data_IF_588617909252
#
_entry.id   IF_588617909252
#
_cell.length_a   1.000
_cell.length_b   1.000
_cell.length_c   1.000
_cell.angle_alpha   90.00
_cell.angle_beta   90.00
_cell.angle_gamma   90.00
#
_symmetry.space_group_name_H-M   'P 1'
#
loop_
_entity.id
_entity.type
_entity.pdbx_description
1 polymer ?
#
# COMPACT_ATOMS: atom_id res chain seq x y z
N UNK A 1 -5.52 19.74 4.46
CA UNK A 1 -5.75 21.31 3.64
C UNK A 1 -4.56 22.08 3.99
N UNK A 2 -4.79 23.19 2.61
CA UNK A 2 -3.82 23.99 2.86
C UNK A 2 -3.84 24.85 3.39
N UNK A 3 -3.05 25.40 4.17
CA UNK A 3 -3.36 26.61 5.60
C UNK A 3 -3.81 26.63 6.84
N UNK A 4 -3.80 24.89 7.05
CA UNK A 4 -4.64 24.71 8.68
C UNK A 4 -3.26 23.98 9.30
N UNK A 5 -3.48 23.24 10.51
CA UNK A 5 -2.48 23.25 11.66
C UNK A 5 -2.12 21.82 11.65
N UNK A 6 -1.14 21.19 11.53
CA UNK A 6 -0.91 19.61 11.78
C UNK A 6 -0.22 19.42 12.93
N UNK A 7 -0.58 18.60 13.71
CA UNK A 7 1.03 18.17 15.17
C UNK A 7 1.23 16.76 14.87
N UNK A 8 2.19 16.53 14.49
CA UNK A 8 2.99 15.62 14.55
C UNK A 8 3.30 15.09 16.08
N UNK A 9 3.22 13.82 16.24
CA UNK A 9 3.24 13.47 17.76
C UNK A 9 4.29 12.60 17.87
N UNK A 10 4.71 11.73 16.69
CA UNK A 10 5.83 11.00 16.95
C UNK A 10 7.28 11.34 15.89
N UNK A 11 7.72 12.52 16.01
CA UNK A 11 8.12 13.24 14.67
C UNK A 11 10.02 12.67 14.04
N UNK A 12 10.09 12.10 15.29
CA UNK A 12 11.51 11.29 14.78
C UNK A 12 12.45 12.01 14.24
N UNK A 13 13.45 11.82 13.17
CA UNK A 13 14.50 12.96 12.92
C UNK A 13 13.86 14.22 11.86
N UNK A 14 12.34 14.51 12.12
CA UNK A 14 11.67 15.63 11.65
C UNK A 14 11.32 15.46 10.04
N UNK A 15 11.90 14.42 9.79
CA UNK A 15 11.14 14.67 7.91
C UNK A 15 9.41 14.67 7.52
N UNK A 16 8.73 13.84 8.08
CA UNK A 16 7.31 13.92 8.23
C UNK A 16 6.93 15.36 8.25
N UNK A 17 7.26 16.11 9.26
CA UNK A 17 7.08 17.30 9.87
C UNK A 17 7.47 18.56 8.92
N UNK A 18 9.25 18.30 7.96
CA UNK A 18 9.56 18.74 7.22
C UNK A 18 8.80 18.96 6.33
N UNK A 19 8.19 17.79 5.81
CA UNK A 19 7.13 18.26 4.67
C UNK A 19 5.62 18.92 4.79
N UNK A 20 5.25 18.16 6.07
CA UNK A 20 4.42 19.11 6.51
C UNK A 20 4.20 20.56 6.64
N UNK A 21 5.23 20.97 6.51
CA UNK A 21 5.29 22.39 7.09
C UNK A 21 5.71 23.57 5.79
N UNK A 22 5.57 22.54 4.18
CA UNK A 22 5.77 23.09 2.55
C UNK A 22 4.02 22.85 2.96
N UNK A 23 2.87 22.07 3.08
CA UNK A 23 2.05 22.26 2.99
C UNK A 23 0.70 23.23 4.24
N UNK A 24 1.31 22.95 5.11
CA UNK A 24 0.22 23.45 6.50
C UNK A 24 1.05 24.85 7.06
N UNK A 25 0.20 25.89 7.22
CA UNK A 25 0.45 27.02 7.75
C UNK A 25 1.38 26.73 9.15
N UNK A 26 1.21 25.93 10.02
CA UNK A 26 1.73 25.47 11.50
C UNK A 26 1.69 24.03 11.83
N UNK A 27 3.09 23.78 12.36
CA UNK A 27 3.32 22.41 12.21
C UNK A 27 3.80 22.04 14.03
N UNK A 28 3.02 21.09 14.97
CA UNK A 28 3.46 21.12 16.12
C UNK A 28 3.81 19.92 15.75
N UNK A 29 6.06 19.76 16.28
CA UNK A 29 6.81 18.22 16.21
C UNK A 29 6.75 18.17 17.87
N UNK A 30 6.77 16.83 17.57
CA UNK A 30 6.52 16.25 19.55
C UNK A 30 7.11 14.94 18.74
N UNK A 31 8.73 14.43 19.85
CA UNK A 31 9.10 13.52 19.98
C UNK A 31 9.95 13.22 21.55
N UNK A 32 9.86 11.74 21.73
CA UNK A 32 10.53 10.95 23.00
C UNK A 32 11.60 11.66 23.53
N UNK A 33 12.30 11.10 22.57
CA UNK A 33 13.56 11.27 22.48
C UNK A 33 14.54 12.41 22.38
N UNK A 34 15.38 12.83 23.30
CA UNK A 34 15.87 14.20 23.43
C UNK A 34 16.77 14.01 22.14
N UNK A 35 17.70 13.90 21.96
CA UNK A 35 18.42 13.54 20.67
C UNK A 35 17.80 13.65 19.72
N UNK A 36 16.80 12.85 19.06
CA UNK A 36 16.16 12.94 17.65
C UNK A 36 15.33 14.01 17.65
N UNK A 37 14.89 14.92 18.71
CA UNK A 37 14.46 16.06 19.07
C UNK A 37 15.51 17.61 18.36
N UNK A 38 16.62 17.13 19.00
CA UNK A 38 17.67 18.20 18.90
C UNK A 38 18.10 18.01 17.78
N UNK A 39 18.21 17.00 17.08
CA UNK A 39 18.71 17.06 15.68
C UNK A 39 17.45 17.14 14.60
N UNK A 40 16.19 17.07 15.01
CA UNK A 40 15.30 17.58 13.87
C UNK A 40 14.85 19.23 14.38
N UNK A 41 15.62 19.79 16.00
CA UNK A 41 15.77 21.29 15.75
C UNK A 41 16.73 21.59 14.61
N UNK A 42 17.92 20.90 14.73
CA UNK A 42 19.07 21.80 13.56
C UNK A 42 18.60 21.41 12.79
N UNK A 43 17.86 19.83 12.10
CA UNK A 43 17.06 20.00 10.51
C UNK A 43 16.10 20.94 9.92
N UNK A 44 15.23 21.44 11.02
CA UNK A 44 14.70 22.46 10.93
C UNK A 44 15.18 23.87 10.17
N UNK A 45 16.35 23.87 11.44
CA UNK A 45 17.17 25.74 10.73
C UNK A 45 17.96 25.39 9.91
N UNK A 46 18.76 24.27 9.46
CA UNK A 46 19.26 24.38 8.53
C UNK A 46 18.61 24.13 6.63
N UNK A 47 16.84 23.57 7.24
CA UNK A 47 16.52 23.61 5.74
C UNK A 47 15.88 25.14 6.01
N UNK A 48 15.67 25.93 6.70
CA UNK A 48 15.31 27.28 6.21
C UNK A 48 13.65 27.01 7.08
N UNK A 49 13.24 26.48 7.91
CA UNK A 49 11.80 26.03 7.86
C UNK A 49 11.52 26.74 9.51
N UNK A 50 10.27 27.46 9.55
CA UNK A 50 10.22 28.55 10.34
C UNK A 50 9.03 28.07 11.24
N UNK A 51 8.02 27.86 10.17
CA UNK A 51 7.00 27.12 10.76
C UNK A 51 6.43 26.07 11.59
N UNK A 52 7.50 25.81 12.59
CA UNK A 52 7.16 24.27 13.15
C UNK A 52 7.69 24.68 14.94
N UNK A 53 6.66 24.24 15.42
CA UNK A 53 6.72 24.46 16.80
C UNK A 53 6.83 23.00 17.56
N UNK A 54 8.59 23.26 17.75
CA UNK A 54 8.48 21.65 19.35
C UNK A 54 8.55 21.32 20.12
N UNK A 55 8.53 20.07 20.40
CA UNK A 55 8.27 19.62 21.78
C UNK A 55 8.80 18.29 21.89
N UNK A 56 9.73 17.91 23.22
CA UNK A 56 9.99 16.87 23.24
C UNK A 56 9.29 16.31 25.00
N UNK A 57 8.37 15.17 24.30
CA UNK A 57 7.48 14.75 25.48
C UNK A 57 7.40 13.56 25.11
N UNK A 58 7.17 12.42 25.96
CA UNK A 58 6.82 11.07 25.57
C UNK A 58 4.83 11.04 25.94
N UNK A 59 4.58 10.86 24.67
CA UNK A 59 2.96 10.68 24.89
C UNK A 59 2.42 9.43 25.41
N UNK A 60 1.66 9.93 26.45
CA UNK A 60 1.09 9.01 27.36
C UNK A 60 -0.17 8.83 27.70
N UNK A 61 -1.11 7.81 27.61
CA UNK A 61 -2.58 8.06 28.21
C UNK A 61 -2.82 8.82 29.38
N UNK A 62 -3.47 9.44 29.34
CA UNK A 62 -4.55 10.26 30.57
C UNK A 62 -4.79 9.38 32.15
N UNK A 63 -5.12 8.30 31.94
CA UNK A 63 -5.10 7.07 32.66
C UNK A 63 -3.76 6.75 33.32
N UNK A 64 -2.40 7.52 32.74
CA UNK A 64 -1.12 6.51 33.40
C UNK A 64 -1.21 7.16 34.68
N UNK A 65 -0.95 6.05 35.84
CA UNK A 65 -0.86 6.30 37.21
C UNK A 65 1.05 6.74 37.10
N UNK A 66 0.65 7.91 38.16
CA UNK A 66 2.09 8.84 38.13
C UNK A 66 3.22 8.29 38.58
N UNK A 67 3.15 6.85 39.30
CA UNK A 67 4.48 6.30 39.37
C UNK A 67 5.05 5.59 37.75
N UNK A 68 4.08 5.26 36.37
CA UNK A 68 4.68 4.64 35.75
C UNK A 68 4.96 5.62 34.93
N UNK A 69 4.49 6.83 34.90
CA UNK A 69 4.66 8.25 33.91
C UNK A 69 5.96 8.28 34.25
N UNK A 70 6.95 8.42 32.83
CA UNK A 70 8.08 9.10 32.84
C UNK A 70 8.24 10.26 32.89
N UNK A 71 9.19 11.21 33.31
CA UNK A 71 9.36 12.34 34.20
C UNK A 71 8.81 13.34 32.62
N UNK A 72 9.19 13.21 31.41
CA UNK A 72 8.62 14.11 30.38
C UNK A 72 8.02 13.14 29.12
N UNK A 73 7.09 12.48 30.26
CA UNK A 73 5.68 12.07 29.77
C UNK A 73 4.45 13.00 30.24
N UNK A 74 3.44 13.39 28.48
CA UNK A 74 2.38 14.05 29.05
C UNK A 74 1.27 13.22 27.88
N UNK A 75 0.32 13.42 28.29
CA UNK A 75 -1.15 13.36 27.63
C UNK A 75 -1.18 14.19 25.95
N UNK A 76 -1.78 14.02 25.27
CA UNK A 76 -2.28 14.66 24.03
C UNK A 76 -2.73 15.79 24.21
N UNK A 77 -3.66 16.30 25.05
CA UNK A 77 -4.05 18.03 25.66
C UNK A 77 -3.20 18.59 26.36
N UNK A 78 -2.09 17.45 26.70
CA UNK A 78 -0.50 18.67 27.52
C UNK A 78 0.30 19.04 26.92
N UNK A 79 0.73 17.78 25.38
CA UNK A 79 1.09 18.23 24.50
C UNK A 79 0.86 19.34 23.48
N UNK A 80 -0.10 19.03 23.07
CA UNK A 80 -1.34 20.28 22.51
C UNK A 80 -0.84 21.91 22.99
N UNK A 81 -1.50 21.77 24.02
CA UNK A 81 -1.49 23.03 24.65
C UNK A 81 -2.28 23.86 24.13
N UNK A 82 -2.37 24.94 24.25
CA UNK A 82 -3.08 26.30 23.26
C UNK A 82 -2.95 25.87 21.29
N UNK A 83 -2.14 24.84 20.98
CA UNK A 83 -2.23 24.51 19.67
C UNK A 83 -3.47 23.96 19.16
N UNK A 84 -4.02 24.15 18.07
CA UNK A 84 -5.54 23.73 17.97
C UNK A 84 -4.85 22.60 16.34
N UNK A 85 -4.79 21.69 16.25
CA UNK A 85 -4.15 20.82 15.17
C UNK A 85 -5.44 20.84 14.06
N UNK A 86 -6.04 21.09 12.66
CA UNK A 86 -6.92 20.61 12.05
C UNK A 86 -6.52 18.67 12.20
N UNK A 87 -5.52 18.45 12.09
CA UNK A 87 -5.21 16.60 12.02
C UNK A 87 -3.99 16.77 12.73
N UNK A 88 -4.23 15.31 13.52
CA UNK A 88 -3.25 14.66 13.79
C UNK A 88 -2.06 13.61 13.07
N UNK A 89 -1.29 13.44 13.62
CA UNK A 89 0.02 12.50 12.25
C UNK A 89 0.42 11.61 13.74
N UNK A 90 0.28 10.31 13.47
CA UNK A 90 1.24 9.36 14.01
C UNK A 90 1.99 8.25 12.87
N UNK A 91 3.33 8.22 13.34
CA UNK A 91 4.11 7.31 13.28
C UNK A 91 4.86 6.60 14.04
N UNK A 92 3.65 5.50 15.06
CA UNK A 92 3.92 4.62 15.50
C UNK A 92 5.40 3.99 15.49
N UNK A 93 6.12 3.72 16.09
CA UNK A 93 7.40 2.43 16.11
C UNK A 93 7.10 1.28 16.73
N UNK A 94 7.42 0.17 16.02
CA UNK A 94 7.57 -1.01 16.53
C UNK A 94 8.08 -1.03 17.93
N UNK A 95 7.51 -1.87 19.06
CA UNK A 95 8.49 -2.50 19.57
C UNK A 95 9.26 -3.40 19.49
N UNK A 96 10.56 -3.54 19.37
CA UNK A 96 11.50 -3.96 19.29
C UNK A 96 11.11 -5.67 20.12
N UNK A 97 10.57 -6.73 20.20
CA UNK A 97 10.05 -7.68 20.26
C UNK A 97 10.03 -8.66 19.90
N UNK A 98 11.05 -10.04 20.47
CA UNK A 98 10.43 -11.58 20.20
C UNK A 98 10.49 -11.91 18.25
N UNK A 99 11.24 -11.45 17.69
CA UNK A 99 11.13 -12.05 16.04
C UNK A 99 9.92 -12.28 15.61
N UNK A 100 9.01 -11.64 16.01
CA UNK A 100 7.50 -12.19 15.39
C UNK A 100 7.62 -11.33 13.59
N UNK A 101 7.00 -11.92 12.91
CA UNK A 101 7.30 -11.44 11.21
C UNK A 101 5.65 -10.72 11.32
N UNK A 102 4.75 -10.94 12.10
CA UNK A 102 3.56 -10.17 11.70
C UNK A 102 3.20 -8.53 12.86
N UNK A 103 3.27 -8.25 12.19
CA UNK A 103 2.84 -6.10 12.63
C UNK A 103 1.15 -6.47 13.54
N UNK A 104 1.30 -6.07 14.50
CA UNK A 104 0.27 -6.11 14.63
C UNK A 104 -0.30 -3.94 15.77
N UNK A 105 -0.97 -3.56 15.80
CA UNK A 105 -1.02 -2.30 16.48
C UNK A 105 -1.23 -2.32 17.81
N UNK A 106 -0.90 -3.41 18.73
CA UNK A 106 -0.77 -3.78 20.47
C UNK A 106 0.61 -3.79 20.34
N UNK A 107 1.69 -4.15 19.42
CA UNK A 107 3.08 -3.89 19.25
C UNK A 107 3.29 -2.49 19.10
N UNK A 108 2.96 -1.50 18.62
CA UNK A 108 2.92 -0.42 18.62
C UNK A 108 3.63 0.14 19.56
N UNK A 109 4.31 1.36 19.25
CA UNK A 109 4.87 2.64 20.72
C UNK A 109 4.85 4.13 19.88
N UNK A 110 3.68 5.16 20.40
CA UNK A 110 3.09 4.78 21.44
C UNK A 110 1.80 3.52 20.85
N UNK A 111 1.13 2.89 22.32
CA UNK A 111 0.03 2.51 22.06
C UNK A 111 -1.23 2.83 21.49
N UNK A 112 -1.31 2.95 20.43
CA UNK A 112 -2.66 3.69 19.46
C UNK A 112 -3.59 2.92 19.69
N UNK A 113 -4.19 2.29 19.86
CA UNK A 113 -5.33 1.54 20.49
C UNK A 113 -5.51 2.26 21.63
N UNK A 114 -4.86 2.22 22.75
CA UNK A 114 -5.91 2.72 24.08
C UNK A 114 -5.18 4.54 24.01
N UNK A 115 -4.53 5.32 22.63
CA UNK A 115 -4.33 6.65 22.73
C UNK A 115 -5.64 6.93 22.16
N UNK A 116 -5.86 6.14 21.08
CA UNK A 116 -7.20 6.53 20.32
C UNK A 116 -8.50 7.21 20.44
N UNK A 117 -9.19 7.11 21.28
CA UNK A 117 -10.53 7.91 22.42
C UNK A 117 -9.97 9.64 22.62
N UNK A 118 -8.70 9.38 23.25
CA UNK A 118 -8.01 10.99 23.39
C UNK A 118 -7.31 11.70 22.31
N UNK A 119 -6.86 10.84 21.45
CA UNK A 119 -6.65 11.53 19.78
C UNK A 119 -7.83 12.26 19.78
N UNK A 120 -8.81 10.98 19.04
CA UNK A 120 -10.22 11.63 18.37
C UNK A 120 -11.11 13.06 19.33
N UNK A 121 -10.73 12.82 20.68
CA UNK A 121 -11.34 13.81 21.82
C UNK A 121 -10.50 15.50 21.66
N UNK A 122 -8.98 15.52 21.51
CA UNK A 122 -8.52 16.16 20.90
C UNK A 122 -8.56 16.74 19.52
N UNK A 123 -8.69 15.99 18.74
CA UNK A 123 -8.85 16.20 17.44
C UNK A 123 -9.58 15.49 16.16
N UNK A 124 -10.63 16.05 15.95
CA UNK A 124 -11.39 14.61 14.94
C UNK A 124 -10.84 14.17 14.52
N UNK A 125 -9.88 14.44 13.40
CA UNK A 125 -8.62 14.33 12.57
C UNK A 125 -7.43 13.66 13.13
N UNK A 126 -7.56 12.26 12.64
CA UNK A 126 -5.89 11.62 12.89
C UNK A 126 -5.13 11.03 11.44
N UNK A 127 -4.21 11.70 10.96
CA UNK A 127 -3.61 10.37 10.18
C UNK A 127 -2.40 9.67 10.47
N UNK A 128 -2.63 8.22 10.46
CA UNK A 128 -1.93 7.41 11.16
C UNK A 128 -0.93 6.80 9.77
N UNK A 129 0.25 6.57 10.28
CA UNK A 129 1.15 5.90 9.07
C UNK A 129 1.59 4.57 9.83
N UNK A 130 1.44 3.74 8.90
CA UNK A 130 1.92 2.19 9.09
C UNK A 130 2.70 1.28 8.18
N UNK A 131 3.27 0.54 9.00
CA UNK A 131 4.50 -0.78 8.19
C UNK A 131 3.53 -0.92 6.89
N UNK A 132 3.73 -1.38 6.20
CA UNK A 132 3.21 -2.01 5.00
C UNK A 132 3.13 -3.50 5.36
N UNK A 133 3.95 -3.94 6.34
CA UNK A 133 3.25 -5.71 7.43
C UNK A 133 1.76 -5.54 7.88
N UNK A 134 1.31 -4.52 7.64
CA UNK A 134 -0.14 -4.38 8.23
C UNK A 134 -1.20 -4.79 8.05
N UNK A 135 -1.83 -5.83 8.43
CA UNK A 135 -3.42 -6.16 7.06
C UNK A 135 -4.14 -5.23 7.57
N UNK A 136 -4.42 -4.98 6.58
CA UNK A 136 -5.54 -3.44 6.36
C UNK A 136 -6.70 -3.70 6.46
N UNK A 137 -7.41 -4.94 6.45
CA UNK A 137 -8.66 -5.42 6.96
C UNK A 137 -8.86 -5.66 8.60
N UNK A 138 -7.75 -6.33 9.42
CA UNK A 138 -7.35 -6.56 11.05
C UNK A 138 -7.25 -4.83 11.49
N UNK A 139 -6.76 -3.82 10.96
CA UNK A 139 -6.36 -2.57 11.70
C UNK A 139 -7.61 -1.87 11.29
N UNK A 140 -8.24 -1.69 9.89
CA UNK A 140 -9.22 -1.23 10.08
C UNK A 140 -10.64 -1.54 11.01
N UNK A 141 -10.66 -3.04 10.76
CA UNK A 141 -11.57 -3.35 12.25
C UNK A 141 -11.36 -3.14 13.50
N UNK A 142 -10.02 -3.26 14.00
CA UNK A 142 -9.76 -2.56 15.15
C UNK A 142 -10.09 -1.11 15.47
N UNK A 143 -9.65 -0.24 14.77
CA UNK A 143 -9.87 0.97 14.58
C UNK A 143 -11.44 1.52 14.53
N UNK A 144 -11.89 0.94 13.95
CA UNK A 144 -13.53 1.32 13.36
C UNK A 144 -13.91 2.71 12.74
N UNK A 145 -13.00 3.23 13.21
CA UNK A 145 -13.74 5.06 12.33
C UNK A 145 -12.48 5.50 11.61
N UNK A 146 -12.31 4.37 10.30
CA UNK A 146 -11.27 4.70 9.55
C UNK A 146 -11.99 5.43 8.20
N UNK A 147 -12.05 6.46 7.87
CA UNK A 147 -12.14 6.77 6.49
C UNK A 147 -11.84 6.54 5.23
N UNK A 148 -10.37 6.62 5.28
CA UNK A 148 -9.51 6.66 4.18
C UNK A 148 -8.43 5.38 4.26
N UNK A 149 -7.88 5.07 3.51
CA UNK A 149 -6.53 4.31 3.62
C UNK A 149 -5.87 4.02 2.31
N UNK A 150 -4.53 4.77 2.36
CA UNK A 150 -3.86 5.17 0.90
C UNK A 150 -2.55 3.87 1.45
N UNK A 151 -2.37 3.17 -0.14
CA UNK A 151 -1.31 2.27 -0.23
C UNK A 151 -0.33 2.76 -0.98
N UNK A 152 0.71 3.48 -0.07
CA UNK A 152 2.10 4.02 -0.90
C UNK A 152 3.12 2.66 -1.85
N UNK A 153 3.47 2.97 -2.80
CA UNK A 153 4.52 2.00 -3.21
C UNK A 153 5.28 3.46 -4.15
N UNK A 154 6.79 3.12 -4.33
CA UNK A 154 7.57 3.73 -4.99
C UNK A 154 9.04 3.15 -5.23
N UNK A 155 9.79 2.78 -6.04
CA UNK A 155 10.43 2.24 -6.36
C UNK A 155 10.29 0.57 -6.69
N UNK A 156 8.89 -0.01 -7.19
CA UNK A 156 8.96 -1.43 -7.26
C UNK A 156 8.63 -2.33 -5.46
N UNK A 157 8.42 -1.49 -4.44
CA UNK A 157 8.29 -1.70 -3.15
C UNK A 157 7.13 -1.06 -2.44
N UNK A 158 6.02 -1.32 -2.15
CA UNK A 158 5.11 -0.55 -0.69
C UNK A 158 6.12 -0.36 0.18
N UNK A 159 5.73 0.91 0.58
CA UNK A 159 6.36 1.67 1.34
C UNK A 159 5.81 2.13 2.97
N UNK A 160 4.47 2.02 2.88
CA UNK A 160 3.56 2.59 3.81
C UNK A 160 2.15 2.16 3.77
N UNK A 161 1.28 2.37 4.39
CA UNK A 161 -0.05 2.48 3.77
C UNK A 161 -0.49 3.74 5.62
N UNK A 162 -1.11 4.81 4.67
CA UNK A 162 -1.51 6.05 5.51
C UNK A 162 -3.38 6.01 5.88
N UNK A 163 -3.80 5.97 6.77
CA UNK A 163 -4.92 5.87 7.36
C UNK A 163 -5.47 7.10 8.04
N UNK A 164 -6.51 7.78 7.01
CA UNK A 164 -7.44 8.67 7.70
C UNK A 164 -8.68 8.16 8.43
N UNK A 165 -8.27 8.46 10.01
CA UNK A 165 -9.51 8.16 10.78
C UNK A 165 -10.40 9.36 11.61
N UNK A 166 -11.52 9.88 11.41
CA UNK A 166 -12.40 10.18 11.56
C UNK A 166 -13.42 10.51 13.05
N UNK A 167 -13.26 11.08 13.68
CA UNK A 167 -14.26 11.11 14.95
C UNK A 167 -15.64 10.22 14.08
N UNK A 168 -16.35 9.44 14.83
CA UNK A 168 -17.86 8.95 14.26
C UNK A 168 -17.87 8.90 13.38
N UNK A 169 -17.02 8.52 12.65
CA UNK A 169 -17.24 8.04 11.26
C UNK A 169 -17.97 6.74 10.69
N UNK A 170 -19.35 6.44 10.64
CA UNK A 170 -19.61 5.06 9.83
C UNK A 170 -20.17 5.07 8.84
N UNK A 171 -19.64 6.17 7.93
CA UNK A 171 -19.71 5.55 6.16
C UNK A 171 -18.88 4.78 5.35
N UNK A 172 -18.90 5.08 4.29
CA UNK A 172 -18.23 4.18 3.75
C UNK A 172 -16.88 4.40 3.56
N UNK A 173 -15.76 3.21 3.18
CA UNK A 173 -14.72 3.72 3.84
C UNK A 173 -13.74 3.95 2.39
N UNK A 174 -13.11 4.72 1.86
CA UNK A 174 -12.34 4.63 0.61
C UNK A 174 -10.66 4.11 0.80
N UNK A 175 -10.80 3.75 -0.25
CA UNK A 175 -8.95 3.15 -0.64
C UNK A 175 -8.62 3.22 -1.88
N UNK A 176 -7.16 4.16 -1.80
CA UNK A 176 -6.22 4.60 -2.66
C UNK A 176 -4.98 4.03 -2.69
N UNK A 177 -4.79 4.03 -4.02
CA UNK A 177 -3.37 3.01 -4.54
C UNK A 177 -2.33 4.42 -4.73
N UNK A 178 -1.46 4.86 -4.39
CA UNK A 178 -0.51 5.41 -4.57
C UNK A 178 0.80 4.43 -5.81
N UNK A 179 1.52 4.74 -6.65
CA UNK A 179 2.75 3.75 -7.29
C UNK A 179 3.52 4.91 -7.94
N UNK A 180 4.49 5.31 -7.43
CA UNK A 180 5.52 6.01 -8.14
C UNK A 180 4.71 7.35 -8.13
N UNK A 181 4.12 8.05 -7.55
CA UNK A 181 3.11 8.95 -7.79
C UNK A 181 1.77 8.94 -8.16
N UNK A 182 1.75 8.29 -8.83
CA UNK A 182 0.28 8.08 -9.18
C UNK A 182 -0.76 7.64 -8.59
N UNK A 183 -1.95 8.11 -8.58
CA UNK A 183 -3.01 8.21 -7.69
C UNK A 183 -4.44 7.36 -8.29
N UNK A 184 -4.73 6.50 -7.96
CA UNK A 184 -5.94 6.08 -8.08
C UNK A 184 -6.84 5.45 -6.61
N UNK A 185 -8.07 5.86 -6.85
CA UNK A 185 -9.20 5.54 -5.94
C UNK A 185 -9.54 4.07 -6.87
N UNK A 186 -9.93 2.90 -5.38
CA UNK A 186 -10.16 1.71 -5.99
C UNK A 186 -11.38 1.69 -5.06
N UNK A 187 -12.79 1.01 -5.72
CA UNK A 187 -13.58 0.46 -5.48
C UNK A 187 -13.58 -0.54 -4.13
N UNK A 188 -13.84 -0.08 -2.88
CA UNK A 188 -13.91 -1.21 -1.71
C UNK A 188 -15.67 -2.16 -1.60
N UNK A 189 -14.89 -3.53 -2.25
CA UNK A 189 -16.34 -4.55 -2.03
C UNK A 189 -15.96 -4.65 -0.83
N UNK A 190 -17.02 -4.71 -0.08
CA UNK A 190 -17.15 -5.23 0.95
C UNK A 190 -16.75 -4.54 2.35
N UNK A 191 -17.49 -3.37 2.98
CA UNK A 191 -17.52 -2.69 4.22
C UNK A 191 -18.91 -3.16 4.57
N UNK A 192 -18.87 -3.57 5.62
CA UNK A 192 -19.91 -4.74 6.31
C UNK A 192 -21.33 -3.83 5.75
N UNK A 193 -21.79 -4.74 5.17
CA UNK A 193 -23.53 -4.61 4.86
C UNK A 193 -23.77 -2.81 4.31
N UNK A 194 -23.72 -2.47 2.84
CA UNK A 194 -24.57 -1.04 2.44
C UNK A 194 -23.32 -0.64 1.56
N UNK A 195 -24.19 -0.45 -0.16
CA UNK A 195 -23.69 0.19 -0.95
C UNK A 195 -22.20 0.10 -1.28
N UNK A 196 -21.39 -0.31 -2.27
CA UNK A 196 -20.28 0.00 -3.41
C UNK A 196 -20.59 1.64 -3.32
N UNK A 197 -20.02 2.38 -2.85
CA UNK A 197 -19.52 3.63 -3.45
C UNK A 197 -19.61 3.73 -5.17
N UNK A 198 -20.98 3.94 -5.97
CA UNK A 198 -20.37 4.20 -6.98
C UNK A 198 -19.86 5.83 -7.05
N UNK A 199 -18.24 5.66 -7.27
CA UNK A 199 -17.30 6.80 -7.55
C UNK A 199 -15.80 6.19 -8.08
N UNK A 200 -16.01 5.57 -9.11
CA UNK A 200 -15.17 5.86 -9.56
C UNK A 200 -14.09 7.12 -10.04
N UNK A 201 -13.67 7.98 -10.04
CA UNK A 201 -12.84 9.15 -10.07
C UNK A 201 -13.77 9.35 -11.16
N UNK A 202 -14.12 10.56 -11.68
CA UNK A 202 -14.48 11.13 -12.80
C UNK A 202 -13.80 11.53 -14.17
N UNK A 203 -12.76 10.54 -13.99
CA UNK A 203 -11.16 10.67 -14.81
C UNK A 203 -11.49 9.35 -15.80
N UNK A 204 -12.34 8.62 -15.44
CA UNK A 204 -12.78 7.04 -16.35
C UNK A 204 -14.18 7.38 -16.84
N UNK A 205 -13.97 7.57 -18.30
CA UNK A 205 -14.94 7.91 -18.97
C UNK A 205 -15.69 6.06 -18.95
N UNK A 206 -17.32 6.43 -18.79
CA UNK A 206 -17.98 4.93 -19.31
C UNK A 206 -17.44 3.74 -18.53
N UNK A 207 -16.87 3.42 -17.38
CA UNK A 207 -16.86 1.69 -16.59
C UNK A 207 -18.30 1.99 -15.71
N UNK A 208 -19.40 1.34 -16.09
CA UNK A 208 -20.44 1.20 -15.01
C UNK A 208 -20.10 0.37 -14.30
N UNK A 209 -20.24 0.23 -13.10
CA UNK A 209 -19.97 -0.72 -11.97
C UNK A 209 -21.29 -2.04 -12.09
N UNK A 210 -21.39 -2.74 -13.42
CA UNK A 210 -21.58 -3.96 -13.01
C UNK A 210 -20.81 -5.24 -12.62
N UNK A 211 -21.46 -6.01 -11.90
CA UNK A 211 -21.46 -7.05 -11.58
C UNK A 211 -20.28 -7.79 -12.67
N UNK A 212 -18.77 -7.31 -12.43
CA UNK A 212 -17.88 -7.74 -13.72
C UNK A 212 -17.70 -9.31 -13.54
N UNK A 213 -17.91 -9.92 -13.85
CA UNK A 213 -18.21 -11.74 -13.77
C UNK A 213 -16.19 -11.37 -14.76
N UNK A 214 -15.38 -11.73 -14.17
CA UNK A 214 -13.73 -11.39 -14.82
C UNK A 214 -13.88 -13.16 -15.82
N UNK A 215 -13.51 -12.14 -16.67
CA UNK A 215 -13.90 -12.62 -18.28
C UNK A 215 -13.08 -14.42 -17.88
N UNK A 216 -14.03 -14.98 -18.28
CA UNK A 216 -13.14 -16.56 -18.61
C UNK A 216 -12.49 -17.20 -19.31
N UNK A 217 -11.31 -17.00 -19.76
CA UNK A 217 -10.55 -17.72 -20.62
C UNK A 217 -11.29 -18.64 -20.90
N UNK A 218 -11.73 -19.14 -22.23
CA UNK A 218 -11.30 -20.20 -22.92
C UNK A 218 -10.57 -21.18 -24.41
N UNK A 219 -9.59 -20.19 -24.07
CA UNK A 219 -8.60 -20.76 -24.07
C UNK A 219 -7.31 -20.16 -24.02
N UNK A 220 -5.95 -20.39 -23.88
CA UNK A 220 -4.42 -19.59 -23.71
C UNK A 220 -4.91 -18.21 -24.59
N UNK A 221 -3.90 -17.51 -23.69
CA UNK A 221 -3.67 -15.97 -24.59
C UNK A 221 -3.04 -16.65 -25.81
N UNK A 222 -3.12 -15.00 -26.52
CA UNK A 222 -2.26 -15.70 -28.16
C UNK A 222 -1.42 -14.92 -28.38
N UNK A 223 -0.71 -15.35 -29.19
CA UNK A 223 0.78 -14.17 -29.88
C UNK A 223 -0.09 -12.47 -29.84
N UNK A 224 0.62 -11.73 -29.48
CA UNK A 224 -0.25 -10.53 -29.58
C UNK A 224 -0.82 -9.99 -28.57
N UNK A 225 -1.85 -10.52 -27.82
CA UNK A 225 -2.27 -9.94 -26.67
C UNK A 225 -1.06 -9.60 -25.20
N UNK A 226 -1.35 -8.63 -24.44
CA UNK A 226 -1.31 -7.60 -24.03
C UNK A 226 -1.17 -8.12 -22.34
N UNK A 227 -0.26 -8.95 -21.95
CA UNK A 227 -0.08 -8.76 -20.48
C UNK A 227 -0.25 -7.87 -19.35
N UNK A 228 -0.77 -7.78 -18.53
CA UNK A 228 -0.98 -7.17 -17.14
C UNK A 228 -0.31 -7.28 -15.08
N UNK A 229 0.69 -6.79 -15.36
CA UNK A 229 1.64 -7.45 -13.53
C UNK A 229 0.83 -6.41 -12.89
N UNK A 230 0.14 -6.47 -11.88
CA UNK A 230 -0.18 -5.25 -10.69
C UNK A 230 1.10 -4.72 -10.18
N UNK A 231 1.22 -3.77 -10.06
CA UNK A 231 2.07 -3.18 -9.01
C UNK A 231 2.16 -3.38 -7.51
N UNK A 232 2.70 -3.20 -6.82
CA UNK A 232 3.05 -3.21 -5.31
C UNK A 232 1.96 -2.36 -4.50
N UNK A 233 1.12 -1.62 -5.23
CA UNK A 233 0.26 -0.77 -4.07
C UNK A 233 -0.86 -1.46 -4.46
N UNK A 234 -1.67 -2.12 -5.66
CA UNK A 234 -2.46 -2.51 -5.90
C UNK A 234 -2.89 -3.80 -5.85
N UNK A 235 -1.74 -4.57 -5.46
CA UNK A 235 -1.48 -5.67 -5.09
C UNK A 235 -1.50 -6.40 -3.73
N UNK A 236 -0.57 -4.97 -2.49
CA UNK A 236 -1.54 -4.80 -1.05
C UNK A 236 -2.49 -3.96 -0.61
N UNK A 237 -3.16 -3.38 -1.53
CA UNK A 237 -4.33 -3.33 -1.64
C UNK A 237 -5.47 -3.99 -1.52
N UNK A 238 -4.76 -5.26 -2.17
CA UNK A 238 -6.31 -6.08 -2.31
C UNK A 238 -7.33 -6.15 -3.30
N UNK A 239 -6.70 -5.34 -4.26
CA UNK A 239 -7.28 -4.81 -5.53
C UNK A 239 -7.40 -5.68 -6.41
N UNK A 240 -7.74 -6.92 -6.63
CA UNK A 240 -7.22 -7.87 -7.33
C UNK A 240 -8.40 -7.77 -8.30
N UNK A 241 -9.39 -7.57 -8.32
CA UNK A 241 -10.66 -7.51 -9.55
C UNK A 241 -10.63 -5.98 -10.19
N UNK A 242 -9.72 -5.20 -9.68
CA UNK A 242 -10.18 -3.73 -10.52
C UNK A 242 -9.24 -3.96 -12.05
N UNK A 243 -8.37 -4.43 -12.49
CA UNK A 243 -7.74 -4.68 -13.51
C UNK A 243 -9.14 -5.27 -14.69
N UNK A 244 -9.96 -6.48 -14.06
CA UNK A 244 -11.16 -7.08 -14.77
C UNK A 244 -12.28 -5.51 -14.94
N UNK A 245 -12.67 -4.70 -14.16
CA UNK A 245 -13.46 -3.50 -14.48
C UNK A 245 -12.82 -2.85 -15.27
N UNK A 246 -11.97 -3.05 -15.46
CA UNK A 246 -11.03 -2.43 -16.60
C UNK A 246 -11.51 -3.46 -18.56
N UNK A 247 -12.24 -4.20 -18.21
CA UNK A 247 -12.16 -5.16 -19.42
C UNK A 247 -10.58 -6.19 -19.56
N UNK A 248 -9.93 -6.35 -18.61
CA UNK A 248 -8.99 -7.14 -18.72
C UNK A 248 -9.71 -8.50 -18.33
N UNK A 249 -9.03 -9.69 -18.80
CA UNK A 249 -9.27 -11.16 -17.92
C UNK A 249 -8.20 -11.56 -17.04
N UNK A 250 -8.66 -11.93 -16.08
CA UNK A 250 -7.87 -12.64 -15.17
C UNK A 250 -7.63 -14.16 -15.23
N UNK A 251 -6.02 -14.53 -15.40
CA UNK A 251 -6.06 -15.85 -15.96
C UNK A 251 -6.27 -17.17 -14.21
N UNK A 252 -6.14 -15.94 -13.25
CA UNK A 252 -6.59 -17.12 -12.25
C UNK A 252 -6.92 -16.64 -11.09
N UNK A 253 -7.88 -17.12 -9.70
CA UNK A 253 -7.91 -16.53 -8.32
C UNK A 253 -6.48 -15.95 -7.77
N UNK A 254 -5.52 -16.73 -7.88
CA UNK A 254 -4.23 -16.22 -7.24
C UNK A 254 -2.83 -16.41 -8.01
N UNK A 255 -3.18 -16.17 -9.19
CA UNK A 255 -2.22 -16.18 -10.36
C UNK A 255 -1.77 -14.28 -10.38
N UNK A 256 -2.82 -13.33 -10.36
CA UNK A 256 -1.88 -12.11 -10.14
C UNK A 256 -1.46 -12.10 -11.61
N UNK A 257 -2.48 -12.47 -12.47
CA UNK A 257 -1.60 -11.66 -14.30
C UNK A 257 -3.20 -11.78 -14.95
N UNK A 258 -3.06 -10.57 -15.61
CA UNK A 258 -4.16 -10.02 -16.35
C UNK A 258 -3.73 -10.11 -17.78
N UNK A 259 -4.88 -10.22 -18.66
CA UNK A 259 -4.52 -10.42 -20.11
C UNK A 259 -5.96 -9.61 -20.77
N UNK A 260 -5.26 -8.96 -21.83
CA UNK A 260 -6.72 -8.40 -23.24
C UNK A 260 -5.40 -7.69 -24.25
N UNK A 261 -6.68 -7.38 -25.21
CA UNK A 261 -5.87 -7.08 -26.49
C UNK A 261 -5.26 -5.60 -26.34
N UNK A 262 -5.42 -5.05 -25.18
CA UNK A 262 -5.03 -3.28 -24.81
C UNK A 262 -5.13 -3.66 -23.42
N UNK A 263 -4.28 -2.40 -22.99
CA UNK A 263 -4.42 -2.24 -21.30
C UNK A 263 -4.50 -0.62 -21.76
N UNK A 264 -5.57 -0.41 -20.69
CA UNK A 264 -6.18 1.15 -20.87
C UNK A 264 -4.92 1.80 -19.94
N UNK A 265 -5.33 3.33 -20.67
CA UNK A 265 -4.08 4.26 -20.15
C UNK A 265 -3.94 4.39 -18.60
N UNK A 266 -5.50 4.47 -17.84
CA UNK A 266 -5.45 4.40 -16.80
C UNK A 266 -4.80 3.27 -15.73
N UNK A 267 -4.20 1.81 -16.18
CA UNK A 267 -3.79 1.23 -15.47
C UNK A 267 -2.31 1.14 -15.48
N UNK A 268 -2.22 1.46 -16.91
CA UNK A 268 -0.51 1.61 -17.07
C UNK A 268 0.40 2.47 -15.67
N UNK A 269 0.27 3.06 -15.45
CA UNK A 269 0.92 3.57 -14.15
C UNK A 269 1.34 2.60 -12.83
N UNK A 270 0.20 1.64 -13.03
CA UNK A 270 0.24 0.77 -11.75
C UNK A 270 0.07 -0.54 -11.69
N UNK A 271 1.07 -0.99 -12.74
CA UNK A 271 1.95 -2.30 -12.87
C UNK A 271 3.01 -2.07 -14.17
N UNK A 272 3.39 -3.55 -14.39
CA UNK A 272 3.75 -3.59 -15.77
C UNK A 272 2.67 -4.16 -16.77
N UNK A 273 3.59 -3.81 -17.58
CA UNK A 273 2.74 -4.37 -19.28
C UNK A 273 3.89 -5.31 -19.76
N UNK A 274 3.01 -6.23 -20.77
CA UNK A 274 4.09 -6.77 -21.65
C UNK A 274 3.41 -7.46 -22.38
N UNK A 275 4.01 -7.82 -23.93
CA UNK A 275 3.10 -8.18 -24.83
C UNK A 275 3.83 -9.72 -25.23
N UNK A 276 2.75 -10.64 -25.43
CA UNK A 276 2.77 -11.94 -25.50
C UNK A 276 3.51 -12.70 -26.71
N UNK A 277 4.38 -13.38 -26.93
CA UNK A 277 4.82 -13.78 -28.05
C UNK A 277 4.68 -15.07 -28.34
N UNK A 278 4.17 -16.16 -27.33
CA UNK A 278 4.10 -17.21 -27.35
C UNK A 278 3.49 -17.74 -26.06
N UNK A 279 2.19 -18.72 -25.88
CA UNK A 279 1.77 -19.35 -24.93
C UNK A 279 2.09 -20.70 -24.93
N UNK A 280 3.19 -21.73 -24.62
CA UNK A 280 3.01 -23.22 -24.20
C UNK A 280 2.69 -23.75 -23.47
N UNK A 281 2.21 -24.99 -23.24
CA UNK A 281 2.08 -25.84 -21.94
C UNK A 281 3.32 -25.57 -21.38
N UNK A 282 2.89 -26.10 -20.29
CA UNK A 282 3.94 -26.29 -19.09
C UNK A 282 4.11 -27.46 -18.86
N UNK A 283 5.16 -28.10 -19.91
CA UNK A 283 5.62 -29.67 -20.28
C UNK A 283 7.15 -29.76 -20.49
N UNK A 284 7.62 -31.07 -20.77
CA UNK A 284 9.06 -30.82 -21.25
C UNK A 284 9.51 -30.23 -22.06
N UNK A 285 8.60 -30.50 -23.44
CA UNK A 285 8.77 -29.78 -24.84
C UNK A 285 8.56 -28.49 -24.52
N UNK A 286 7.47 -27.53 -23.90
CA UNK A 286 7.51 -26.29 -23.95
C UNK A 286 8.70 -25.91 -23.15
N UNK A 287 8.80 -26.24 -22.21
CA UNK A 287 10.12 -25.61 -21.31
C UNK A 287 11.65 -25.96 -22.44
N UNK A 288 11.74 -27.30 -22.77
CA UNK A 288 12.93 -27.70 -23.81
C UNK A 288 12.75 -25.98 -25.11
N UNK A 289 11.65 -25.80 -25.65
CA UNK A 289 11.46 -24.90 -26.41
C UNK A 289 11.74 -23.83 -26.57
N UNK A 290 11.85 -23.36 -24.93
CA UNK A 290 11.92 -21.81 -24.91
C UNK A 290 13.41 -21.71 -24.12
N UNK A 291 14.12 -22.88 -23.74
CA UNK A 291 15.52 -22.70 -23.45
C UNK A 291 16.45 -22.72 -24.38
N UNK A 292 15.92 -23.75 -25.58
CA UNK A 292 16.78 -23.20 -26.53
C UNK A 292 16.44 -22.09 -27.73
N UNK A 293 15.62 -21.78 -27.37
CA UNK A 293 15.32 -20.06 -28.23
C UNK A 293 15.80 -18.65 -27.51
N UNK A 294 15.72 -18.91 -26.43
CA UNK A 294 16.13 -18.22 -25.45
C UNK A 294 17.23 -18.92 -23.92
N UNK A 295 18.76 -18.50 -23.99
CA UNK A 295 19.47 -18.92 -23.56
C UNK A 295 19.04 -17.74 -22.12
N UNK A 296 18.99 -16.49 -22.59
CA UNK A 296 18.85 -16.26 -21.33
C UNK A 296 17.58 -15.07 -20.84
N UNK A 297 16.67 -15.35 -20.18
CA UNK A 297 15.48 -14.88 -19.81
C UNK A 297 14.80 -14.28 -18.11
N UNK A 298 14.54 -13.55 -17.98
CA UNK A 298 13.86 -13.13 -16.55
C UNK A 298 12.49 -14.14 -16.73
N UNK A 299 12.29 -14.94 -15.16
CA UNK A 299 11.42 -15.87 -14.94
C UNK A 299 10.85 -16.03 -13.97
N UNK A 300 9.44 -15.80 -14.15
CA UNK A 300 8.44 -15.28 -12.61
C UNK A 300 7.15 -16.51 -12.69
N UNK A 301 7.46 -17.48 -11.54
CA UNK A 301 6.41 -18.11 -11.44
C UNK A 301 5.20 -17.93 -10.73
N UNK A 302 3.63 -18.24 -10.89
CA UNK A 302 2.72 -17.47 -10.29
C UNK A 302 1.95 -18.51 -9.96
N UNK A 303 1.59 -19.20 -9.00
CA UNK A 303 0.42 -20.21 -8.77
C UNK A 303 0.72 -21.46 -9.39
N UNK A 304 1.79 -21.95 -9.41
CA UNK A 304 2.28 -23.26 -9.84
C UNK A 304 3.31 -23.88 -8.63
N UNK A 305 3.19 -25.54 -8.77
CA UNK A 305 4.87 -26.18 -8.14
C UNK A 305 5.59 -25.68 -7.86
N UNK A 306 6.37 -24.32 -8.49
CA UNK A 306 7.53 -24.69 -8.65
C UNK A 306 8.01 -23.07 -7.98
N UNK A 307 8.96 -22.71 -7.68
CA UNK A 307 9.41 -21.17 -7.48
C UNK A 307 10.00 -20.89 -8.77
N UNK A 308 9.97 -19.47 -8.97
CA UNK A 308 10.94 -18.72 -10.15
C UNK A 308 12.25 -19.62 -10.35
N UNK A 309 13.11 -19.47 -9.38
CA UNK A 309 14.59 -20.65 -9.53
C UNK A 309 14.60 -21.85 -10.05
N UNK A 310 13.39 -22.26 -9.44
CA UNK A 310 13.13 -23.47 -9.99
C UNK A 310 12.59 -23.99 -11.52
N UNK A 311 11.87 -23.07 -12.37
CA UNK A 311 11.27 -22.98 -13.07
C UNK A 311 12.51 -22.40 -14.27
N UNK A 312 13.17 -21.49 -13.65
CA UNK A 312 14.82 -20.84 -14.11
C UNK A 312 15.41 -22.04 -14.88
N UNK A 313 15.93 -22.87 -13.47
CA UNK A 313 17.10 -24.15 -13.35
C UNK A 313 16.02 -25.23 -14.52
N UNK A 314 15.11 -25.50 -14.38
CA UNK A 314 14.10 -26.16 -15.90
C UNK A 314 14.27 -25.90 -16.66
N UNK A 315 14.33 -24.63 -17.13
CA UNK A 315 14.47 -24.00 -18.41
C UNK A 315 15.43 -24.31 -19.07
N UNK A 316 16.41 -24.11 -18.32
CA UNK A 316 18.46 -23.90 -18.63
C UNK A 316 18.38 -22.49 -19.11
N UNK A 317 17.99 -21.52 -18.57
CA UNK A 317 18.11 -20.43 -18.78
C UNK A 317 18.58 -19.67 -17.70
N UNK A 318 19.82 -18.76 -18.15
CA UNK A 318 20.34 -17.68 -17.15
C UNK A 318 20.01 -16.53 -17.08
N UNK A 319 19.63 -16.08 -15.82
CA UNK A 319 18.99 -14.44 -15.46
C UNK A 319 18.96 -13.61 -16.35
N UNK A 320 17.83 -12.72 -16.56
CA UNK A 320 17.78 -10.91 -17.78
C UNK A 320 17.85 -11.91 -18.93
N UNK A 321 18.14 -10.61 -19.60
CA UNK A 321 17.90 -10.86 -21.63
C UNK A 321 16.70 -10.34 -21.92
N UNK A 322 16.29 -9.88 -23.23
CA UNK A 322 15.18 -9.61 -23.85
C UNK A 322 13.54 -9.94 -23.86
N UNK A 323 13.23 -10.93 -22.74
CA UNK A 323 12.23 -11.62 -22.74
C UNK A 323 11.66 -11.96 -21.63
N UNK A 324 10.83 -12.15 -20.98
CA UNK A 324 10.19 -12.22 -19.70
C UNK A 324 9.20 -13.73 -19.64
N UNK A 325 9.41 -14.84 -19.21
CA UNK A 325 8.74 -16.05 -18.93
C UNK A 325 8.02 -16.05 -18.06
N UNK A 326 6.61 -15.84 -18.24
CA UNK A 326 5.65 -16.34 -17.00
C UNK A 326 5.49 -17.91 -16.79
N UNK A 327 5.87 -18.30 -15.94
CA UNK A 327 5.25 -19.82 -15.90
C UNK A 327 3.76 -19.55 -15.00
N UNK A 328 2.73 -19.51 -15.08
CA UNK A 328 1.49 -19.86 -14.52
C UNK A 328 0.12 -20.73 -14.72
N UNK A 329 -0.40 -20.78 -13.77
CA UNK A 329 -1.92 -21.47 -13.73
C UNK A 329 -2.85 -20.51 -14.27
N UNK A 330 -3.49 -21.25 -15.35
CA UNK A 330 -5.10 -20.35 -15.88
C UNK A 330 -5.70 -21.41 -15.43
N UNK A 331 -6.70 -20.75 -14.57
CA UNK A 331 -7.65 -22.06 -13.72
C UNK A 331 -9.15 -22.28 -14.38
N UNK A 332 -9.60 -21.28 -15.32
CA UNK A 332 -10.73 -21.71 -16.22
C UNK A 332 -10.31 -22.58 -17.33
N UNK A 333 -8.95 -22.75 -17.41
CA UNK A 333 -8.58 -24.39 -18.72
C UNK A 333 -7.69 -25.48 -17.77
N UNK A 334 -8.01 -25.60 -16.55
CA UNK A 334 -7.43 -26.20 -15.03
C UNK A 334 -6.22 -26.76 -15.64
N UNK A 335 -4.72 -25.95 -16.21
CA UNK A 335 -3.93 -25.87 -16.68
C UNK A 335 -2.84 -25.33 -16.36
N UNK A 336 -1.51 -25.09 -16.81
CA UNK A 336 -0.45 -24.42 -16.47
C UNK A 336 0.58 -24.22 -17.41
N UNK A 337 0.92 -23.01 -18.39
CA UNK A 337 1.28 -22.57 -18.53
C UNK A 337 2.44 -21.92 -19.06
N UNK A 338 3.50 -21.44 -20.09
CA UNK A 338 4.37 -20.68 -19.81
C UNK A 338 3.69 -19.78 -21.22
N UNK A 339 4.01 -18.19 -20.69
CA UNK A 339 4.27 -17.52 -21.03
C UNK A 339 5.08 -16.41 -21.34
N UNK A 340 5.54 -16.62 -22.62
CA UNK A 340 7.04 -16.23 -23.25
C UNK A 340 6.27 -14.65 -23.41
N UNK A 341 7.11 -13.49 -23.42
CA UNK A 341 6.76 -11.97 -23.29
C UNK A 341 7.95 -11.04 -23.56
N UNK A 342 7.72 -10.07 -24.14
CA UNK A 342 8.34 -8.64 -24.20
C UNK A 342 7.76 -7.58 -23.14
N UNK A 343 8.57 -7.18 -22.27
CA UNK A 343 8.18 -5.51 -22.18
C UNK A 343 7.17 -4.49 -22.93
N UNK A 344 6.23 -3.88 -22.62
CA UNK A 344 5.82 -2.81 -23.80
C UNK A 344 6.50 -1.68 -23.23
#
# INVERSE_FOLDING_TARGET
MPGGCIADLTGGLGVDSWAFAQVFREVLYNEMQPELADAAVHNFRELGVTNIQVRNCALVPSGMASADRPENGRTVSEILGPFRPDILFLDPARRAADGRKVFRLEDCQPDVLRLLPELLSACPRLLLKLSPMADITLVCKQLGCVREVHVVSADGECKELLLLLEAGWAGPRTLTVVEDGAVMQVPVAGGVAGNVPSAVPDVVPDVVPGAVTAGTLSAPPSAGDLLFEPGKALLKAGAFDLPCTFGLSKLGRHTHLYVGAAIPEALRPFGKCFRLLEALPLDKRGMRTIGQKYPRADVTARNIPLTSDQLRRKLGVADGGPVHVFGVRIDSLSANYLLLTVPC
#
